data_IF_907568078034
#
_entry.id   IF_907568078034
#
_cell.length_a   1.000
_cell.length_b   1.000
_cell.length_c   1.000
_cell.angle_alpha   90.00
_cell.angle_beta   90.00
_cell.angle_gamma   90.00
#
_symmetry.space_group_name_H-M   'P 1'
#
loop_
_entity.id
_entity.type
_entity.pdbx_description
1 polymer ?
#
# COMPACT_ATOMS: atom_id res chain seq x y z
N UNK A 1 8.70 -33.48 -0.72
CA UNK A 1 7.72 -32.57 -1.11
C UNK A 1 8.32 -32.52 -2.65
N UNK A 2 7.30 -32.70 -3.43
CA UNK A 2 7.77 -32.70 -4.93
C UNK A 2 7.23 -31.50 -6.03
N UNK A 3 7.91 -30.25 -6.71
CA UNK A 3 7.79 -29.43 -7.22
C UNK A 3 7.37 -29.23 -8.12
N UNK A 4 6.23 -28.96 -8.83
CA UNK A 4 5.31 -28.72 -9.49
C UNK A 4 5.34 -27.61 -10.90
N UNK A 5 5.81 -26.81 -10.15
CA UNK A 5 5.48 -25.50 -10.80
C UNK A 5 6.75 -24.27 -9.99
N UNK A 6 7.40 -23.26 -10.91
CA UNK A 6 7.68 -21.80 -9.92
C UNK A 6 6.73 -20.93 -10.60
N UNK A 7 7.01 -19.90 -9.57
CA UNK A 7 5.65 -18.89 -9.77
C UNK A 7 6.90 -17.75 -9.25
N UNK A 8 6.99 -16.64 -9.70
CA UNK A 8 7.69 -15.00 -9.96
C UNK A 8 6.63 -14.40 -10.44
N UNK A 9 6.96 -13.13 -9.55
CA UNK A 9 6.77 -11.39 -10.26
C UNK A 9 7.65 -11.04 -10.99
N UNK A 10 7.32 -11.03 -11.94
CA UNK A 10 8.64 -10.41 -13.38
C UNK A 10 8.42 -8.63 -13.47
N UNK A 11 7.40 -8.32 -12.95
CA UNK A 11 6.68 -6.55 -12.91
C UNK A 11 6.30 -6.23 -11.74
N UNK A 12 6.80 -4.88 -11.31
CA UNK A 12 5.53 -4.14 -10.13
C UNK A 12 3.86 -4.38 -10.52
N UNK A 13 3.70 -3.95 -11.36
CA UNK A 13 2.73 -4.11 -11.99
C UNK A 13 2.61 -4.79 -13.52
N UNK A 14 0.95 -4.94 -13.67
CA UNK A 14 0.68 -5.71 -15.14
C UNK A 14 0.47 -4.13 -16.44
N UNK A 15 1.25 -3.51 -16.33
CA UNK A 15 1.39 -2.68 -17.69
C UNK A 15 2.61 -2.19 -18.27
N UNK A 16 2.38 -1.55 -19.60
CA UNK A 16 3.03 -1.44 -20.72
C UNK A 16 4.09 -0.60 -19.77
N UNK A 17 5.37 -0.37 -19.95
CA UNK A 17 6.69 0.33 -19.23
C UNK A 17 6.94 0.06 -17.97
N UNK A 18 5.83 -1.09 -17.07
CA UNK A 18 6.36 -1.59 -15.84
C UNK A 18 7.45 -2.05 -14.97
N UNK A 19 8.74 -1.54 -15.02
CA UNK A 19 9.77 -1.85 -14.71
C UNK A 19 10.14 -1.63 -13.50
N UNK A 20 11.35 -2.46 -12.94
CA UNK A 20 11.95 -2.25 -11.94
C UNK A 20 12.84 -3.67 -11.66
N UNK A 21 14.46 -3.24 -11.80
CA UNK A 21 15.50 -3.93 -12.06
C UNK A 21 15.39 -5.59 -11.40
N UNK A 22 15.14 -5.09 -9.99
CA UNK A 22 15.37 -6.08 -8.68
C UNK A 22 14.48 -7.52 -9.16
N UNK A 23 13.15 -7.31 -9.93
CA UNK A 23 12.47 -8.19 -10.20
C UNK A 23 12.95 -9.25 -11.91
N UNK A 24 13.97 -8.29 -12.49
CA UNK A 24 14.66 -9.69 -13.71
C UNK A 24 15.91 -10.48 -12.77
N UNK A 25 16.39 -10.39 -11.58
CA UNK A 25 16.85 -11.24 -11.19
C UNK A 25 16.21 -11.91 -10.27
N UNK A 26 15.09 -11.69 -9.55
CA UNK A 26 14.02 -12.84 -9.28
C UNK A 26 13.68 -13.95 -10.63
N UNK A 27 13.25 -13.00 -11.97
CA UNK A 27 13.01 -13.89 -12.99
C UNK A 27 14.02 -14.60 -13.28
N UNK A 28 15.25 -14.64 -13.32
CA UNK A 28 16.34 -15.42 -13.81
C UNK A 28 16.85 -16.39 -12.71
N UNK A 29 16.49 -16.24 -11.84
CA UNK A 29 16.75 -17.19 -10.80
C UNK A 29 15.37 -18.24 -10.85
N UNK A 30 14.33 -17.66 -10.87
CA UNK A 30 13.23 -18.52 -10.86
C UNK A 30 13.11 -19.24 -12.50
N UNK A 31 13.94 -19.32 -14.13
CA UNK A 31 14.15 -19.79 -14.60
C UNK A 31 15.02 -21.26 -14.47
N UNK A 32 16.15 -20.68 -13.97
CA UNK A 32 17.44 -21.43 -13.63
C UNK A 32 16.33 -23.00 -12.57
N UNK A 33 15.52 -22.45 -11.48
CA UNK A 33 15.18 -23.21 -10.98
C UNK A 33 13.72 -24.20 -11.58
N UNK A 34 12.96 -23.68 -12.69
CA UNK A 34 12.14 -24.04 -13.55
C UNK A 34 12.88 -25.49 -14.41
N UNK A 35 14.06 -25.02 -15.40
CA UNK A 35 14.35 -25.77 -15.46
C UNK A 35 15.41 -26.98 -15.14
N UNK A 36 15.70 -26.34 -14.07
CA UNK A 36 16.56 -27.57 -12.91
C UNK A 36 15.73 -28.85 -12.85
N UNK A 37 14.19 -28.59 -11.86
CA UNK A 37 13.33 -29.23 -12.14
C UNK A 37 12.31 -29.45 -12.85
N UNK A 38 13.06 -28.84 -14.21
CA UNK A 38 12.07 -29.38 -15.36
C UNK A 38 10.24 -29.42 -15.39
N UNK A 39 10.10 -28.38 -15.08
CA UNK A 39 8.78 -27.65 -14.14
C UNK A 39 8.16 -26.33 -15.12
N UNK A 40 6.91 -26.01 -15.44
CA UNK A 40 6.43 -24.81 -15.68
C UNK A 40 6.46 -23.24 -15.30
N UNK A 41 6.78 -22.33 -15.47
CA UNK A 41 7.20 -21.16 -14.83
C UNK A 41 5.82 -20.31 -15.09
N UNK A 42 5.22 -19.76 -14.44
CA UNK A 42 4.10 -18.86 -13.95
C UNK A 42 4.80 -17.52 -13.82
N UNK A 43 4.85 -16.30 -14.42
CA UNK A 43 4.87 -14.94 -14.22
C UNK A 43 3.89 -14.29 -14.07
N UNK A 44 3.93 -13.35 -12.94
CA UNK A 44 2.91 -12.73 -12.52
C UNK A 44 3.56 -11.20 -12.25
N UNK A 45 2.55 -10.24 -11.48
CA UNK A 45 2.96 -8.70 -11.07
C UNK A 45 2.66 -9.38 -9.78
N UNK A 46 3.97 -8.17 -9.16
CA UNK A 46 4.02 -7.93 -7.93
C UNK A 46 2.69 -7.19 -7.28
N UNK A 47 1.57 -6.31 -7.96
CA UNK A 47 0.97 -5.97 -7.07
C UNK A 47 -0.80 -7.26 -7.53
N UNK A 48 -0.71 -7.83 -8.20
CA UNK A 48 -1.72 -9.11 -8.31
C UNK A 48 -1.59 -9.77 -7.21
N UNK A 49 0.06 -10.48 -6.73
CA UNK A 49 0.55 -11.17 -5.61
C UNK A 49 -0.10 -10.50 -4.02
N UNK A 50 -0.10 -8.91 -4.40
CA UNK A 50 -1.02 -8.21 -3.25
C UNK A 50 -1.97 -8.29 -2.96
N UNK A 51 -2.89 -8.28 -4.21
CA UNK A 51 -4.35 -8.38 -3.99
C UNK A 51 -4.62 -9.81 -4.16
N UNK A 52 -3.98 -10.60 -4.45
CA UNK A 52 -4.02 -12.36 -4.26
C UNK A 52 -3.93 -12.33 -2.70
N UNK A 53 -3.19 -11.95 -1.97
CA UNK A 53 -2.83 -12.28 -0.70
C UNK A 53 -3.87 -11.80 0.62
N UNK A 54 -4.64 -10.36 0.10
CA UNK A 54 -5.42 -9.51 0.90
C UNK A 54 -6.52 -10.63 0.73
N UNK A 55 -7.26 -11.18 -0.25
CA UNK A 55 -8.47 -11.95 -0.56
C UNK A 55 -8.49 -13.19 0.05
N UNK A 56 -7.19 -13.83 0.15
CA UNK A 56 -6.70 -15.11 0.76
C UNK A 56 -6.91 -14.99 2.23
N UNK A 57 -6.47 -13.93 2.76
CA UNK A 57 -6.01 -13.91 4.06
C UNK A 57 -7.69 -13.26 4.66
N UNK A 58 -8.36 -12.96 4.10
CA UNK A 58 -9.78 -12.57 4.47
C UNK A 58 -10.80 -14.19 4.64
N UNK A 59 -10.53 -15.51 3.96
CA UNK A 59 -11.37 -16.24 3.94
C UNK A 59 -12.22 -16.11 3.02
N UNK A 60 -13.02 -14.73 2.39
CA UNK A 60 -13.87 -14.73 1.88
C UNK A 60 -13.13 -14.17 0.33
N UNK A 61 -13.41 -15.63 -0.67
CA UNK A 61 -12.58 -15.07 -1.82
C UNK A 61 -14.28 -14.32 -2.56
N UNK A 62 -13.76 -12.89 -3.20
CA UNK A 62 -14.48 -12.19 -4.00
C UNK A 62 -15.48 -12.71 -5.28
N UNK A 63 -16.83 -12.35 -5.36
CA UNK A 63 -17.73 -13.81 -6.32
C UNK A 63 -17.76 -12.77 -7.39
N UNK A 64 -17.09 -11.41 -7.50
CA UNK A 64 -17.24 -10.99 -8.59
C UNK A 64 -16.23 -9.64 -8.78
N UNK A 65 -15.91 -8.54 -9.59
CA UNK A 65 -15.01 -7.44 -9.65
C UNK A 65 -15.43 -6.81 -8.60
N UNK A 66 -14.21 -6.05 -7.52
CA UNK A 66 -14.18 -5.41 -6.52
C UNK A 66 -13.52 -4.39 -6.88
N UNK A 67 -13.01 -3.18 -6.22
CA UNK A 67 -12.54 -2.73 -5.45
C UNK A 67 -11.39 -3.05 -4.49
N UNK A 68 -10.19 -2.21 -4.72
CA UNK A 68 -8.95 -2.77 -3.84
C UNK A 68 -8.30 -1.01 -3.47
N UNK A 69 -7.87 -0.28 -2.95
CA UNK A 69 -6.85 0.47 -1.92
C UNK A 69 -5.75 -0.62 -1.52
N UNK A 70 -4.44 0.44 -2.96
CA UNK A 70 -3.29 -0.34 -2.56
C UNK A 70 -2.46 1.16 -1.45
N UNK A 71 -2.72 0.99 0.19
CA UNK A 71 -1.77 1.98 0.61
C UNK A 71 -0.32 1.58 1.10
N UNK A 72 0.49 2.21 0.83
CA UNK A 72 1.84 2.04 1.25
C UNK A 72 2.78 3.08 1.92
N UNK A 73 3.39 3.08 2.33
CA UNK A 73 4.44 4.10 2.59
C UNK A 73 4.60 4.90 1.07
N UNK A 74 5.22 4.58 0.05
CA UNK A 74 5.02 4.92 -1.37
C UNK A 74 3.94 5.41 -2.26
N UNK A 75 3.01 4.71 -2.42
CA UNK A 75 1.62 4.32 -2.65
C UNK A 75 0.18 4.30 -2.29
N UNK A 76 -0.76 5.36 -3.07
CA UNK A 76 -1.62 5.13 -2.61
C UNK A 76 -2.79 5.42 -3.24
N UNK A 77 -3.54 3.98 -4.11
CA UNK A 77 -3.72 3.91 -5.31
C UNK A 77 -5.26 3.23 -4.86
N UNK A 78 -6.59 3.87 -5.77
CA UNK A 78 -7.59 2.64 -5.75
C UNK A 78 -7.70 1.54 -6.83
N UNK A 79 -7.98 0.67 -6.70
CA UNK A 79 -7.90 0.12 -8.13
C UNK A 79 -9.30 -0.60 -8.56
N UNK A 80 -10.05 -0.90 -9.82
CA UNK A 80 -10.58 -2.21 -10.26
C UNK A 80 -10.40 -3.33 -10.30
N UNK A 81 -10.58 -4.33 -9.86
CA UNK A 81 -10.02 -5.84 -9.69
C UNK A 81 -10.73 -6.50 -10.50
N UNK A 82 -10.52 -7.05 -11.73
CA UNK A 82 -11.17 -8.24 -12.19
C UNK A 82 -10.59 -9.62 -11.58
N UNK A 83 -12.09 -10.10 -11.16
CA UNK A 83 -11.69 -11.32 -10.18
C UNK A 83 -10.93 -12.29 -11.40
N UNK A 84 -11.69 -12.43 -12.38
CA UNK A 84 -11.10 -13.56 -13.38
C UNK A 84 -9.40 -13.89 -13.35
N UNK A 85 -8.74 -12.47 -13.56
CA UNK A 85 -7.38 -12.52 -14.13
C UNK A 85 -6.69 -11.80 -12.47
N UNK A 86 -7.27 -10.95 -11.48
CA UNK A 86 -6.56 -10.60 -10.25
C UNK A 86 -5.94 -9.17 -11.38
N UNK A 87 -6.29 -8.94 -12.34
CA UNK A 87 -5.70 -7.84 -12.88
C UNK A 87 -6.67 -6.62 -11.96
N UNK A 88 -5.72 -5.48 -11.83
CA UNK A 88 -5.98 -4.27 -11.16
C UNK A 88 -5.78 -3.60 -12.03
N UNK A 89 -6.98 -2.67 -12.64
CA UNK A 89 -6.92 -1.05 -13.41
C UNK A 89 -7.09 0.15 -12.40
N UNK A 90 -6.22 0.93 -12.48
CA UNK A 90 -5.77 1.87 -11.41
C UNK A 90 -6.81 2.98 -12.11
N UNK A 91 -7.82 3.22 -11.28
CA UNK A 91 -8.80 4.08 -11.36
C UNK A 91 -8.74 5.34 -10.23
N UNK A 92 -8.25 5.25 -9.44
CA UNK A 92 -7.67 6.46 -8.44
C UNK A 92 -6.37 6.73 -8.04
N UNK A 93 -5.88 7.27 -7.50
CA UNK A 93 -4.16 7.68 -7.03
C UNK A 93 -4.55 9.03 -6.12
N UNK A 94 -3.46 9.12 -5.35
CA UNK A 94 -3.36 10.63 -4.46
C UNK A 94 -2.21 11.24 -5.68
N UNK A 95 -2.97 13.28 -5.97
CA UNK A 95 -1.89 13.72 -6.21
C UNK A 95 -0.60 14.16 -6.10
N UNK A 96 -0.16 13.99 -4.86
CA UNK A 96 0.81 14.35 -4.36
C UNK A 96 1.74 13.01 -3.51
N UNK A 97 1.77 12.99 -1.92
CA UNK A 97 2.11 12.27 -1.02
C UNK A 97 1.30 11.29 -1.01
N UNK A 98 2.16 10.08 -0.47
CA UNK A 98 1.06 8.75 0.16
C UNK A 98 0.91 9.25 1.82
N UNK A 99 -0.61 8.07 2.05
CA UNK A 99 -0.89 8.50 3.49
C UNK A 99 0.38 8.00 4.75
N UNK A 100 1.02 6.88 4.00
CA UNK A 100 2.19 6.54 4.59
C UNK A 100 3.39 7.70 4.46
N UNK A 101 3.65 8.36 3.87
CA UNK A 101 4.70 9.53 3.52
C UNK A 101 3.95 10.77 4.67
N UNK A 102 2.04 11.05 4.65
CA UNK A 102 2.05 12.02 5.44
C UNK A 102 2.27 11.21 7.47
N UNK A 103 2.15 10.34 7.18
CA UNK A 103 1.99 9.38 8.85
C UNK A 103 3.73 9.96 9.03
N UNK A 104 4.38 9.26 8.18
CA UNK A 104 6.04 10.03 7.90
C UNK A 104 6.42 10.83 8.67
N UNK A 105 5.94 12.24 8.08
CA UNK A 105 6.22 13.20 8.41
C UNK A 105 5.92 13.81 9.50
N UNK A 106 4.74 13.39 10.06
CA UNK A 106 3.67 13.73 11.06
C UNK A 106 4.58 13.37 12.58
N UNK A 107 5.02 12.15 12.04
CA UNK A 107 5.58 11.60 13.33
C UNK A 107 6.75 11.48 13.47
N UNK A 108 7.47 12.00 12.76
CA UNK A 108 9.29 12.72 12.83
C UNK A 108 8.71 13.96 13.52
N UNK A 109 8.09 14.72 13.10
CA UNK A 109 7.83 16.28 13.25
C UNK A 109 7.64 16.01 15.04
N UNK A 110 6.63 14.65 15.51
CA UNK A 110 6.47 14.79 17.13
C UNK A 110 7.58 13.56 17.65
N UNK A 111 8.44 13.57 17.07
CA UNK A 111 9.82 13.17 17.84
C UNK A 111 9.98 11.51 17.26
N UNK A 112 9.26 11.29 16.60
CA UNK A 112 9.47 9.62 16.61
C UNK A 112 10.50 9.46 15.81
N UNK A 113 10.69 8.15 15.25
CA UNK A 113 11.82 7.67 14.85
C UNK A 113 11.29 7.38 12.94
N UNK A 114 12.16 7.31 12.40
CA UNK A 114 11.34 6.79 11.04
C UNK A 114 11.68 5.74 10.40
N UNK A 115 10.83 4.78 9.76
CA UNK A 115 9.87 4.81 9.70
C UNK A 115 8.83 5.00 11.15
N UNK A 116 7.96 6.45 10.92
CA UNK A 116 6.84 6.38 11.97
C UNK A 116 6.04 5.58 12.47
N UNK A 117 5.07 4.74 11.58
CA UNK A 117 3.97 4.41 11.32
C UNK A 117 3.77 3.29 12.66
N UNK A 118 4.60 2.27 13.06
CA UNK A 118 4.66 2.01 14.42
C UNK A 118 4.45 2.24 15.50
N UNK A 119 5.19 3.50 15.49
CA UNK A 119 4.92 4.45 16.97
C UNK A 119 3.97 5.25 16.64
N UNK A 120 3.60 5.48 15.92
CA UNK A 120 2.26 6.35 16.02
C UNK A 120 1.03 5.40 16.20
N UNK A 121 0.90 4.41 15.56
CA UNK A 121 0.30 3.16 16.04
C UNK A 121 -0.14 3.23 17.61
N UNK A 122 1.17 2.98 18.11
CA UNK A 122 1.01 2.70 19.34
C UNK A 122 1.05 4.10 20.55
N UNK A 123 1.62 5.40 19.98
CA UNK A 123 0.93 6.83 20.80
C UNK A 123 -0.38 6.60 20.56
N UNK A 124 -1.31 6.61 19.45
CA UNK A 124 -2.58 6.44 19.04
C UNK A 124 -3.59 5.48 20.21
N UNK A 125 -2.82 4.43 20.31
CA UNK A 125 -3.44 3.43 21.04
C UNK A 125 -3.35 3.81 22.24
N UNK A 126 -1.95 4.13 23.16
CA UNK A 126 -2.08 4.91 24.20
C UNK A 126 -2.59 5.96 24.72
N UNK A 127 -3.02 7.04 23.92
CA UNK A 127 -4.58 7.93 24.13
C UNK A 127 -5.50 7.26 24.54
N UNK A 128 -5.96 7.67 26.15
CA UNK A 128 -6.85 7.15 27.07
C UNK A 128 -8.21 7.73 25.84
N UNK A 129 -9.35 7.00 25.93
CA UNK A 129 -10.31 7.28 25.21
C UNK A 129 -10.96 9.12 25.30
N UNK A 130 -10.66 9.95 24.83
CA UNK A 130 -11.28 11.08 24.20
C UNK A 130 -12.27 10.87 23.44
N UNK A 131 -13.59 11.54 23.56
CA UNK A 131 -14.51 11.67 23.09
C UNK A 131 -14.40 11.87 21.69
N UNK A 132 -14.51 10.99 20.86
CA UNK A 132 -14.40 10.81 19.40
C UNK A 132 -14.91 12.34 18.60
N UNK A 133 -15.79 12.91 19.00
CA UNK A 133 -16.19 14.28 18.80
C UNK A 133 -15.35 15.00 19.18
N UNK A 134 -14.08 15.35 20.27
CA UNK A 134 -13.08 16.05 20.42
C UNK A 134 -12.07 15.91 19.20
N UNK A 135 -11.43 15.24 18.47
CA UNK A 135 -10.65 14.71 17.49
C UNK A 135 -10.70 15.21 16.31
N UNK A 136 -10.50 16.81 16.27
CA UNK A 136 -10.05 17.29 14.68
C UNK A 136 -10.36 16.69 13.88
N UNK A 137 -11.15 16.17 12.89
CA UNK A 137 -10.72 15.96 11.42
C UNK A 137 -9.93 16.93 10.63
N UNK A 138 -9.12 16.40 10.17
CA UNK A 138 -7.88 17.20 9.00
C UNK A 138 -8.99 17.17 8.04
N UNK A 139 -9.44 18.01 6.84
CA UNK A 139 -10.18 17.72 5.90
C UNK A 139 -9.29 17.22 4.56
N UNK A 140 -9.47 16.29 3.65
CA UNK A 140 -8.95 15.87 2.97
C UNK A 140 -9.68 16.50 1.12
N UNK A 141 -9.01 17.12 0.23
CA UNK A 141 -8.99 17.29 -0.47
C UNK A 141 -9.54 16.21 -1.88
N UNK A 142 -10.84 16.37 -2.48
CA UNK A 142 -10.79 15.09 -3.34
C UNK A 142 -11.70 15.75 -4.30
N UNK A 143 -11.24 14.79 -5.25
CA UNK A 143 -11.81 15.65 -7.15
C UNK A 143 -11.98 14.43 -7.55
N UNK A 144 -12.80 13.69 -7.98
CA UNK A 144 -13.16 12.34 -8.09
C UNK A 144 -12.93 11.46 -7.60
N UNK A 145 -11.70 10.55 -8.36
CA UNK A 145 -11.21 9.61 -7.22
C UNK A 145 -10.01 9.85 -7.35
N UNK A 146 -9.62 10.86 -7.20
CA UNK A 146 -8.24 11.71 -6.65
C UNK A 146 -8.01 12.38 -5.51
N UNK A 147 -7.23 12.22 -4.63
CA UNK A 147 -7.58 12.78 -3.73
C UNK A 147 -5.44 13.58 -2.98
N UNK A 148 -5.54 14.64 -2.04
CA UNK A 148 -3.94 15.21 -1.62
C UNK A 148 -4.46 15.07 -0.59
N UNK A 149 -3.03 14.58 -0.26
CA UNK A 149 -2.47 14.18 1.74
C UNK A 149 -1.75 15.77 2.08
N UNK A 150 -0.73 15.97 0.88
CA UNK A 150 -0.43 17.73 0.93
C UNK A 150 -1.00 18.47 2.21
N UNK A 151 -2.03 18.80 1.66
CA UNK A 151 -2.55 19.47 2.63
C UNK A 151 -3.00 19.24 4.10
N UNK A 152 -3.95 18.01 3.96
CA UNK A 152 -3.54 17.45 5.77
C UNK A 152 -2.13 17.53 6.65
N UNK A 153 -1.44 16.89 5.74
CA UNK A 153 0.59 17.02 6.00
C UNK A 153 0.76 18.76 6.65
N UNK A 154 0.30 19.56 5.88
CA UNK A 154 0.40 20.62 6.22
C UNK A 154 -0.08 21.56 7.39
N UNK A 155 -1.21 20.65 7.56
CA UNK A 155 -2.15 21.25 8.67
C UNK A 155 -1.52 20.92 9.82
N UNK A 156 -1.55 19.68 10.06
CA UNK A 156 -1.16 18.73 11.55
C UNK A 156 0.29 19.15 11.37
N UNK A 157 1.43 19.37 10.66
CA UNK A 157 2.67 19.84 10.78
C UNK A 157 2.35 21.51 11.55
N UNK A 158 1.99 22.25 11.23
CA UNK A 158 1.52 23.48 11.86
C UNK A 158 0.47 23.44 12.96
N UNK A 159 -0.46 22.35 13.68
CA UNK A 159 -0.41 21.58 14.64
C UNK A 159 0.59 21.24 15.96
N UNK A 160 1.48 20.59 15.41
CA UNK A 160 2.66 19.86 15.69
C UNK A 160 3.28 20.99 16.24
N UNK A 161 3.62 21.93 15.11
CA UNK A 161 4.30 23.49 15.81
C UNK A 161 4.25 24.26 16.51
N UNK A 162 2.54 24.60 16.94
CA UNK A 162 1.64 25.34 18.08
C UNK A 162 1.87 24.42 19.09
N UNK A 163 2.63 23.40 19.38
CA UNK A 163 2.32 22.78 20.45
C UNK A 163 1.23 22.39 21.46
N UNK A 164 0.52 21.90 20.28
CA UNK A 164 -0.70 20.73 20.66
C UNK A 164 -0.56 19.62 20.58
N UNK A 165 -1.04 18.47 21.88
CA UNK A 165 -0.79 17.73 22.50
C UNK A 165 -0.21 16.66 21.38
N UNK A 166 0.66 15.80 21.11
CA UNK A 166 1.09 14.31 20.05
C UNK A 166 -0.63 13.60 20.38
N UNK A 167 -1.37 13.84 20.97
CA UNK A 167 -2.97 12.97 21.17
C UNK A 167 -3.97 13.60 19.66
N UNK A 168 -3.42 14.18 19.19
CA UNK A 168 -4.07 14.14 17.60
C UNK A 168 -4.28 13.14 16.61
#
# INVERSE_FOLDING_TARGET
>A
YHVVCVSVSKTPRDVEDSYMPVFRAGVAFANVMADSFGVPIYETCHQTGHLLAATAGSGDEPECDFLALHLSGGTCEMLRVLRSSYFGELIGATNDISAGQLMDRVGVKLGLAFPAGVSMECLAASCSEKDPESIACVPVSVRGLRLSFAGPASALLRQADAGEDAAL
#
